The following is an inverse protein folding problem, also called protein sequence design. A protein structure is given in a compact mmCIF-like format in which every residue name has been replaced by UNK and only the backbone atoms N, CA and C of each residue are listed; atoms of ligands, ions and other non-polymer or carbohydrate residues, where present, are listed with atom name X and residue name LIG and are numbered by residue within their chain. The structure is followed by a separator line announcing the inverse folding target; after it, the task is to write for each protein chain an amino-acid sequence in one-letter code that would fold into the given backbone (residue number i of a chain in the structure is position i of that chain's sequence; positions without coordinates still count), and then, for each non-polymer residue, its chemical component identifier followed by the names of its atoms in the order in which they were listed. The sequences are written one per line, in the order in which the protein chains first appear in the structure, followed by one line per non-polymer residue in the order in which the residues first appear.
data_IF_053317904504
#
_entry.id   IF_053317904504
#
_cell.length_a   1.000
_cell.length_b   1.000
_cell.length_c   1.000
_cell.angle_alpha   90.00
_cell.angle_beta   90.00
_cell.angle_gamma   90.00
#
_symmetry.space_group_name_H-M   'P 1'
#
loop_
_entity.id
_entity.type
_entity.pdbx_description
1 polymer ?
#
# COMPACT_ATOMS: atom_id res chain seq x y z
N UNK A 1 12.63 18.04 -15.93
CA UNK A 1 11.81 17.28 -14.45
C UNK A 1 12.93 15.97 -14.16
N UNK A 2 13.68 16.08 -13.57
CA UNK A 2 13.86 15.05 -12.61
C UNK A 2 13.19 13.98 -11.89
N UNK A 3 13.09 12.62 -12.20
CA UNK A 3 12.19 12.03 -11.42
C UNK A 3 12.39 11.32 -10.40
N UNK A 4 11.42 11.36 -9.40
CA UNK A 4 11.91 11.01 -8.04
C UNK A 4 12.55 9.56 -8.08
N UNK A 5 13.76 9.43 -7.83
CA UNK A 5 14.49 8.53 -7.47
C UNK A 5 13.78 7.17 -6.52
N UNK A 6 13.51 6.36 -7.05
CA UNK A 6 13.11 5.14 -6.46
C UNK A 6 14.59 4.36 -5.39
N UNK A 7 14.27 5.03 -4.75
CA UNK A 7 15.52 4.33 -4.00
C UNK A 7 15.41 2.85 -3.23
N UNK A 8 16.86 2.12 -3.40
CA UNK A 8 16.78 0.41 -3.56
C UNK A 8 15.87 0.00 -2.28
N UNK A 9 14.78 0.82 -1.59
CA UNK A 9 14.02 0.25 -0.56
C UNK A 9 12.95 -0.49 -1.17
N UNK A 10 12.35 -0.06 -2.33
CA UNK A 10 11.50 0.04 -3.18
C UNK A 10 10.63 -1.12 -3.86
N UNK A 11 10.61 -2.29 -2.59
CA UNK A 11 9.35 -3.17 -2.98
C UNK A 11 9.15 -4.22 -1.87
N UNK A 12 9.75 -4.18 -0.54
CA UNK A 12 9.29 -4.92 0.54
C UNK A 12 7.60 -5.43 0.72
N UNK A 13 6.95 -4.81 0.25
CA UNK A 13 5.75 -5.28 0.48
C UNK A 13 4.45 -5.95 -0.98
N UNK A 14 5.94 -5.66 -2.19
CA UNK A 14 5.47 -6.55 -2.84
C UNK A 14 6.30 -7.49 -3.07
N UNK A 15 6.93 -8.15 -2.67
CA UNK A 15 7.82 -9.24 -2.12
C UNK A 15 6.74 -9.92 -1.23
N UNK A 16 6.23 -9.52 0.05
CA UNK A 16 5.40 -10.08 0.57
C UNK A 16 4.13 -10.13 0.14
N UNK A 17 3.26 -9.69 -0.91
CA UNK A 17 2.08 -10.02 -1.64
C UNK A 17 2.83 -11.32 -2.24
N UNK A 18 4.16 -11.55 -3.00
CA UNK A 18 4.50 -12.69 -3.72
C UNK A 18 4.49 -13.57 -2.77
N UNK A 19 5.14 -13.71 -1.81
CA UNK A 19 5.37 -14.77 -0.50
C UNK A 19 3.78 -15.27 -0.39
N UNK A 20 2.59 -14.44 -0.24
CA UNK A 20 1.57 -14.77 0.26
C UNK A 20 0.94 -15.19 -0.78
N UNK A 21 0.95 -14.90 -1.80
CA UNK A 21 0.80 -16.07 -2.98
C UNK A 21 1.07 -17.55 -3.35
N UNK A 22 2.21 -17.46 -2.95
CA UNK A 22 3.15 -18.75 -3.18
C UNK A 22 2.58 -19.38 -2.00
N UNK A 23 2.43 -19.02 -0.73
CA UNK A 23 1.74 -19.74 0.23
C UNK A 23 0.48 -20.18 0.11
N UNK A 24 -0.61 -19.18 -0.58
CA UNK A 24 -1.93 -19.53 -0.87
C UNK A 24 -1.77 -20.55 -2.18
N UNK A 25 -1.25 -20.75 -3.43
CA UNK A 25 -0.99 -21.58 -3.74
C UNK A 25 -0.28 -23.06 -3.96
N UNK A 26 0.31 -22.66 -2.69
CA UNK A 26 0.79 -24.26 -2.18
C UNK A 26 2.13 -24.49 -2.90
N UNK A 27 2.70 -23.03 -3.21
CA UNK A 27 4.14 -23.88 -4.03
C UNK A 27 4.67 -23.91 -2.64
N UNK A 28 4.46 -22.97 -1.86
CA UNK A 28 5.60 -22.82 -0.34
C UNK A 28 4.29 -23.54 0.69
N UNK A 29 4.95 -24.48 1.72
CA UNK A 29 3.92 -25.13 2.62
C UNK A 29 4.37 -23.97 3.79
N UNK A 30 5.12 -23.41 4.02
CA UNK A 30 5.82 -22.67 5.58
C UNK A 30 5.90 -21.04 5.11
N UNK A 31 5.49 -20.44 5.84
CA UNK A 31 5.39 -18.85 6.38
C UNK A 31 7.00 -18.89 6.77
N UNK A 32 8.07 -19.42 7.31
CA UNK A 32 9.26 -19.31 7.61
C UNK A 32 10.12 -19.18 6.22
N UNK A 33 9.77 -20.61 5.30
CA UNK A 33 10.66 -20.76 4.11
C UNK A 33 9.86 -19.89 3.00
N UNK A 34 8.51 -18.92 3.12
CA UNK A 34 8.40 -17.75 2.67
C UNK A 34 8.79 -17.43 2.30
N UNK A 35 9.50 -16.71 3.83
CA UNK A 35 10.00 -15.47 4.40
C UNK A 35 11.60 -15.44 3.89
N UNK A 36 11.90 -16.52 4.01
CA UNK A 36 13.33 -16.54 3.60
C UNK A 36 13.42 -16.77 1.77
N UNK A 37 12.44 -17.13 1.11
CA UNK A 37 12.15 -17.56 0.33
C UNK A 37 12.32 -16.36 -1.09
N UNK A 38 11.15 -15.33 -0.45
CA UNK A 38 11.49 -14.17 -0.70
C UNK A 38 12.20 -12.95 0.15
N UNK A 39 12.93 -13.19 0.65
CA UNK A 39 13.56 -12.03 1.68
C UNK A 39 12.88 -11.10 2.45
N UNK A 40 12.08 -11.35 2.84
CA UNK A 40 11.10 -10.69 4.01
C UNK A 40 11.27 -11.02 5.15
N UNK A 41 10.93 -9.87 6.43
CA UNK A 41 10.63 -10.44 7.49
C UNK A 41 9.65 -11.48 8.16
N UNK A 42 9.80 -12.14 9.06
CA UNK A 42 9.08 -13.16 8.97
C UNK A 42 7.55 -12.88 9.79
N UNK A 43 8.02 -12.03 10.93
CA UNK A 43 6.62 -11.30 11.29
C UNK A 43 5.71 -10.22 10.78
N UNK A 44 6.44 -9.73 9.70
CA UNK A 44 5.74 -8.29 8.45
C UNK A 44 5.05 -9.51 7.72
N UNK A 45 5.52 -10.75 7.31
CA UNK A 45 4.78 -11.61 6.72
C UNK A 45 3.45 -12.40 7.27
N UNK A 46 3.93 -12.60 8.87
CA UNK A 46 2.65 -13.71 9.58
C UNK A 46 1.58 -12.12 9.53
N UNK A 47 2.46 -11.06 9.75
CA UNK A 47 1.38 -9.42 10.12
C UNK A 47 0.10 -9.39 8.64
N UNK A 48 0.78 -9.56 7.78
CA UNK A 48 0.12 -9.38 6.13
C UNK A 48 -0.75 -10.68 6.02
N UNK A 49 -0.32 -11.79 6.56
CA UNK A 49 -1.25 -12.90 6.34
C UNK A 49 -2.50 -12.67 7.32
N UNK A 50 -2.41 -12.07 8.59
CA UNK A 50 -3.45 -11.97 9.56
C UNK A 50 -4.47 -10.57 8.72
N UNK A 51 -4.31 -9.89 7.59
CA UNK A 51 -4.99 -9.06 7.17
C UNK A 51 -4.44 -7.70 7.83
N UNK A 52 -3.59 -7.46 8.32
CA UNK A 52 -3.39 -6.11 8.80
C UNK A 52 -2.50 -5.89 7.44
N UNK A 53 -3.07 -4.51 6.69
CA UNK A 53 -2.69 -4.21 5.97
C UNK A 53 -1.52 -2.76 5.76
N UNK A 54 -0.84 -2.82 4.64
CA UNK A 54 0.55 -1.98 5.28
C UNK A 54 0.08 -0.53 5.60
N UNK A 55 0.76 0.45 5.81
CA UNK A 55 0.39 1.15 6.82
C UNK A 55 0.07 2.16 5.46
N UNK A 56 0.62 2.19 4.02
CA UNK A 56 0.62 2.77 2.74
C UNK A 56 -1.29 2.41 2.30
N UNK A 57 -1.77 1.77 2.79
CA UNK A 57 -3.15 1.43 2.52
C UNK A 57 -4.34 0.96 3.41
N UNK A 58 -3.96 1.62 4.70
CA UNK A 58 -4.20 1.79 5.47
C UNK A 58 -5.33 3.15 6.28
N UNK A 59 -6.18 2.82 6.54
CA UNK A 59 -6.47 4.60 7.07
C UNK A 59 -5.96 4.93 8.19
N UNK A 60 -5.91 6.56 8.01
CA UNK A 60 -4.72 7.50 9.17
C UNK A 60 -5.87 7.50 10.27
N UNK A 61 -5.52 7.20 11.18
CA UNK A 61 -6.01 6.90 13.02
C UNK A 61 -6.89 8.52 12.69
N UNK A 62 -6.36 9.54 12.38
CA UNK A 62 -6.19 11.09 12.64
C UNK A 62 -6.97 11.45 11.23
N UNK A 63 -7.72 11.01 10.25
CA UNK A 63 -8.67 10.90 9.42
C UNK A 63 -9.57 11.63 9.51
N UNK A 64 -10.13 13.32 9.58
CA UNK A 64 -11.27 13.67 9.45
C UNK A 64 -12.52 13.89 8.42
N UNK A 65 -11.74 13.37 7.27
CA UNK A 65 -13.09 13.91 6.41
C UNK A 65 -13.02 11.98 5.69
N UNK A 66 -14.91 11.59 5.20
CA UNK A 66 -14.86 10.03 4.87
C UNK A 66 -14.20 10.05 3.08
N UNK A 67 -13.82 9.08 2.73
CA UNK A 67 -13.66 9.13 1.30
C UNK A 67 -14.82 9.86 0.34
N UNK A 68 -16.26 9.87 0.60
CA UNK A 68 -17.29 10.65 -0.14
C UNK A 68 -17.09 11.94 0.07
N UNK A 69 -16.49 12.50 1.56
CA UNK A 69 -16.46 14.10 1.15
C UNK A 69 -14.93 14.81 0.86
N UNK A 70 -13.90 13.70 0.86
CA UNK A 70 -12.58 13.90 -0.04
C UNK A 70 -12.90 13.76 -1.27
N UNK A 71 -13.58 13.14 -1.98
CA UNK A 71 -14.07 13.14 -3.79
C UNK A 71 -14.97 14.18 -3.90
N UNK A 72 -15.57 14.66 -3.27
CA UNK A 72 -16.80 16.53 -3.72
C UNK A 72 -15.89 17.17 -3.33
N UNK A 73 -14.73 17.21 -2.61
CA UNK A 73 -14.20 18.18 -2.20
C UNK A 73 -13.30 18.71 -3.51
N UNK A 74 -12.66 17.13 -3.97
CA UNK A 74 -11.42 17.39 -4.98
C UNK A 74 -12.12 17.79 -5.96
N UNK A 75 -13.83 17.40 -6.04
CA UNK A 75 -14.20 17.46 -7.97
C UNK A 75 -15.14 18.88 -7.30
N UNK A 76 -14.83 19.81 -6.34
CA UNK A 76 -15.04 21.25 -6.24
C UNK A 76 -14.16 21.85 -6.55
N UNK A 77 -12.54 22.04 -6.01
CA UNK A 77 -11.33 22.19 -6.61
C UNK A 77 -10.97 22.07 -7.79
N UNK A 78 -11.20 20.86 -8.38
CA UNK A 78 -11.48 20.94 -9.88
C UNK A 78 -12.25 21.93 -10.89
N UNK A 79 -13.39 21.58 -10.51
CA UNK A 79 -14.73 22.62 -11.02
C UNK A 79 -14.21 24.38 -10.97
N UNK A 80 -13.51 25.06 -9.70
CA UNK A 80 -13.05 25.79 -9.29
C UNK A 80 -12.03 26.29 -10.36
N UNK A 81 -11.10 25.34 -10.65
CA UNK A 81 -10.10 25.42 -11.33
C UNK A 81 -10.15 25.85 -12.58
N UNK A 82 -10.94 24.94 -13.29
CA UNK A 82 -11.90 24.94 -14.71
C UNK A 82 -12.39 26.42 -14.70
N UNK A 83 -12.99 27.22 -13.95
CA UNK A 83 -13.49 28.37 -13.99
C UNK A 83 -12.38 29.49 -14.31
N UNK A 84 -11.29 28.97 -13.73
CA UNK A 84 -10.49 30.34 -14.00
C UNK A 84 -9.96 30.99 -12.30
N UNK A 85 -10.67 30.03 -11.27
CA UNK A 85 -10.35 30.43 -9.65
C UNK A 85 -9.13 29.57 -9.23
N UNK A 86 -8.50 30.80 -8.88
CA UNK A 86 -6.99 30.00 -8.26
C UNK A 86 -7.56 29.32 -6.82
N UNK A 87 -6.96 27.79 -6.00
CA UNK A 87 -7.55 27.33 -5.91
C UNK A 87 -6.86 27.27 -4.55
#
# INVERSE_FOLDING_TARGET
MPQPTQAQSSNQEGRIILAIKALKEGNIKSIRAAAMSYDVPFESLRTRLNGVTSRRNSTPNSRKLTPYKELALVQYILNLDLRGFSP
#
